data_IF_079274944891
#
_entry.id   IF_079274944891
#
_cell.length_a   1.000
_cell.length_b   1.000
_cell.length_c   1.000
_cell.angle_alpha   90.00
_cell.angle_beta   90.00
_cell.angle_gamma   90.00
#
_symmetry.space_group_name_H-M   'P 1'
#
loop_
_entity.id
_entity.type
_entity.pdbx_description
1 polymer ?
#
# COMPACT_ATOMS: atom_id res chain seq x y z
N UNK A 1 -11.53 -8.76 -12.01
CA UNK A 1 -12.50 -7.44 -12.60
C UNK A 1 -11.67 -6.50 -12.58
N UNK A 2 -11.04 -6.03 -13.85
CA UNK A 2 -9.43 -5.10 -13.21
C UNK A 2 -10.48 -3.27 -12.48
N UNK A 3 -9.73 -3.58 -11.34
CA UNK A 3 -9.64 -2.47 -10.63
C UNK A 3 -9.27 -1.50 -12.01
N UNK A 4 -10.21 0.14 -11.80
CA UNK A 4 -9.98 1.38 -12.20
C UNK A 4 -9.79 2.51 -11.54
N UNK A 5 -9.20 3.28 -11.49
CA UNK A 5 -8.87 4.68 -10.59
C UNK A 5 -10.85 4.68 -10.00
N UNK A 6 -11.54 5.32 -10.84
CA UNK A 6 -12.93 5.28 -10.66
C UNK A 6 -13.18 4.60 -9.35
N UNK A 7 -13.03 3.19 -9.32
CA UNK A 7 -13.78 2.23 -8.52
C UNK A 7 -13.02 1.77 -7.68
N UNK A 8 -11.54 2.09 -7.45
CA UNK A 8 -10.35 1.43 -6.51
C UNK A 8 -10.63 2.10 -5.05
N UNK A 9 -11.12 1.08 -4.39
CA UNK A 9 -11.44 1.73 -2.91
C UNK A 9 -10.18 2.11 -2.45
N UNK A 10 -9.88 3.51 -1.62
CA UNK A 10 -8.86 3.90 -0.85
C UNK A 10 -8.91 3.13 0.65
N UNK A 11 -7.97 3.10 0.70
CA UNK A 11 -7.76 2.41 2.58
C UNK A 11 -6.80 2.89 3.14
N UNK A 12 -7.16 3.39 4.57
CA UNK A 12 -6.33 4.06 5.26
C UNK A 12 -5.81 3.05 6.26
N UNK A 13 -3.98 3.20 6.17
CA UNK A 13 -3.24 2.59 6.92
C UNK A 13 -1.77 2.72 6.99
N UNK A 14 -1.42 2.67 8.37
CA UNK A 14 -0.32 3.73 9.00
C UNK A 14 -0.39 4.79 8.69
N UNK A 15 1.06 5.35 8.90
CA UNK A 15 1.31 6.82 8.30
C UNK A 15 2.30 7.17 7.26
N UNK A 16 2.69 8.51 6.68
CA UNK A 16 3.39 8.64 5.36
C UNK A 16 4.25 9.50 6.79
N UNK A 17 5.19 10.08 5.71
CA UNK A 17 6.93 10.51 6.58
C UNK A 17 6.53 11.66 7.25
N UNK A 18 5.48 12.48 7.29
CA UNK A 18 4.57 14.11 7.77
C UNK A 18 4.00 13.51 9.20
N UNK A 19 3.42 11.83 9.12
CA UNK A 19 2.59 11.80 10.27
C UNK A 19 1.24 11.50 10.04
N UNK A 20 0.82 11.96 8.34
CA UNK A 20 -0.63 11.92 8.13
C UNK A 20 -1.31 10.39 8.13
N UNK A 21 -2.38 9.96 8.11
CA UNK A 21 -2.92 9.04 7.88
C UNK A 21 -2.67 8.58 6.11
N UNK A 22 -2.13 7.68 6.26
CA UNK A 22 -1.71 7.54 4.88
C UNK A 22 -2.49 6.47 4.10
N UNK A 23 -2.79 6.75 2.64
CA UNK A 23 -3.79 6.45 2.09
C UNK A 23 -3.47 5.37 0.77
N UNK A 24 -4.06 4.62 0.75
CA UNK A 24 -3.44 3.21 -0.60
C UNK A 24 -4.44 2.89 -1.29
N UNK A 25 -4.08 2.50 -2.54
CA UNK A 25 -5.10 1.62 -3.55
C UNK A 25 -4.70 0.48 -3.61
N UNK A 26 -6.43 -0.12 -3.50
CA UNK A 26 -6.22 -1.59 -3.64
C UNK A 26 -5.71 -2.16 -5.26
N UNK A 27 -4.94 -2.97 -5.30
CA UNK A 27 -4.42 -3.54 -6.45
C UNK A 27 -3.88 -4.87 -6.33
N UNK A 28 -4.77 -5.17 -5.54
CA UNK A 28 -4.32 -6.84 -5.64
C UNK A 28 -5.61 -7.46 -4.62
N UNK A 29 -6.36 -8.70 -4.51
CA UNK A 29 -7.41 -9.06 -3.31
C UNK A 29 -7.13 -10.67 -4.01
N UNK A 30 -6.99 -11.64 -2.82
CA UNK A 30 -7.56 -12.80 -2.38
C UNK A 30 -7.13 -13.66 -4.21
N UNK A 31 -5.37 -13.70 -4.25
CA UNK A 31 -4.83 -14.49 -5.03
C UNK A 31 -5.43 -13.92 -6.54
N UNK A 32 -6.29 -12.88 -6.74
CA UNK A 32 -6.04 -11.89 -8.09
C UNK A 32 -5.65 -10.31 -8.16
N UNK A 33 -5.08 -10.03 -9.24
CA UNK A 33 -4.23 -8.96 -9.50
C UNK A 33 -3.01 -8.52 -8.57
N UNK A 34 -2.07 -7.55 -8.81
CA UNK A 34 -0.66 -7.92 -8.83
C UNK A 34 -0.34 -8.35 -7.37
N UNK A 35 0.73 -9.00 -7.11
CA UNK A 35 1.35 -9.67 -6.40
C UNK A 35 0.51 -10.04 -4.71
N UNK A 36 -1.12 -10.44 -4.84
CA UNK A 36 -1.41 -10.56 -3.81
C UNK A 36 -1.60 -12.60 -3.65
N UNK A 37 -1.50 -12.78 -2.74
CA UNK A 37 -1.45 -14.17 -2.50
C UNK A 37 -3.24 -14.68 -2.03
N UNK A 38 -3.76 -15.72 -1.67
CA UNK A 38 -5.06 -16.27 -1.26
C UNK A 38 -5.13 -15.56 0.15
N UNK A 39 -5.81 -14.84 0.80
CA UNK A 39 -6.09 -13.91 2.16
C UNK A 39 -5.45 -12.74 2.28
N UNK A 40 -4.91 -12.16 0.81
CA UNK A 40 -4.27 -11.11 0.98
C UNK A 40 -4.48 -10.42 0.17
N UNK A 41 -4.31 -8.66 0.71
CA UNK A 41 -5.04 -7.38 0.01
C UNK A 41 -3.85 -6.97 -0.32
N UNK A 42 -3.33 -6.56 -1.60
CA UNK A 42 -1.80 -5.75 -2.26
C UNK A 42 -2.94 -4.44 -2.44
N UNK A 43 -1.91 -2.92 -1.58
CA UNK A 43 -1.91 -2.13 -1.38
C UNK A 43 -1.05 -1.32 -1.75
N UNK A 44 -1.14 -0.13 -3.31
CA UNK A 44 -0.17 0.83 -3.27
C UNK A 44 -0.68 2.37 -3.16
N UNK A 45 0.51 3.15 -2.77
CA UNK A 45 0.13 3.75 -2.30
C UNK A 45 -0.29 5.00 -3.10
N UNK A 46 -1.27 5.93 -2.51
CA UNK A 46 -2.09 6.50 -2.99
C UNK A 46 -1.63 7.22 -4.30
N UNK A 47 -0.47 8.14 -3.30
CA UNK A 47 -0.07 9.07 -3.46
C UNK A 47 1.86 9.33 -2.73
N UNK A 48 2.79 9.89 -3.05
CA UNK A 48 3.88 10.39 -2.57
C UNK A 48 4.35 9.71 -0.94
N UNK A 49 4.77 8.36 -0.52
CA UNK A 49 4.43 8.92 0.92
C UNK A 49 5.73 9.26 1.72
N UNK A 50 6.84 9.86 1.13
CA UNK A 50 8.03 11.07 1.27
C UNK A 50 8.69 11.91 0.64
N UNK A 51 9.23 12.68 1.40
CA UNK A 51 10.05 13.54 -0.02
C UNK A 51 10.40 13.03 -0.98
N UNK A 52 10.65 13.59 -2.32
CA UNK A 52 11.22 13.22 -3.21
C UNK A 52 12.66 13.12 -3.01
N UNK A 53 13.32 11.95 -3.54
CA UNK A 53 14.48 11.66 -3.50
C UNK A 53 15.47 11.34 -4.36
N UNK A 54 16.63 10.92 -4.37
CA UNK A 54 17.46 10.47 -5.48
C UNK A 54 17.20 8.43 -5.19
N UNK A 55 17.30 7.61 -6.04
CA UNK A 55 17.56 6.64 -6.09
C UNK A 55 18.79 6.13 -5.53
N UNK A 56 19.70 6.78 -5.62
CA UNK A 56 21.25 6.54 -5.30
C UNK A 56 22.06 7.75 -5.89
N UNK A 57 23.48 7.91 -4.81
CA UNK A 57 24.30 8.84 -5.80
C UNK A 57 24.74 8.56 -6.87
N UNK A 58 25.10 9.78 -7.86
CA UNK A 58 25.57 9.93 -9.14
C UNK A 58 27.16 8.72 -8.90
N UNK A 59 27.22 8.15 -9.80
CA UNK A 59 28.74 7.50 -9.88
C UNK A 59 28.39 5.96 -8.97
N UNK A 60 27.05 5.84 -7.69
CA UNK A 60 26.89 4.38 -7.35
C UNK A 60 26.18 3.60 -8.51
N UNK A 61 25.70 2.53 -8.02
CA UNK A 61 25.07 1.40 -8.57
C UNK A 61 23.77 1.39 -8.57
N UNK A 62 22.10 1.16 -9.24
CA UNK A 62 21.00 0.90 -9.03
C UNK A 62 20.33 -0.05 -8.22
N UNK A 63 21.47 -0.72 -7.23
CA UNK A 63 20.77 -2.11 -6.70
C UNK A 63 19.53 -1.28 -5.40
N UNK A 64 18.25 -2.04 -5.57
CA UNK A 64 17.78 -1.07 -4.64
C UNK A 64 17.90 -2.01 -3.08
N UNK A 65 18.61 -2.72 -2.99
CA UNK A 65 18.92 -3.56 -1.21
C UNK A 65 20.42 -2.28 -0.72
N UNK A 66 20.91 -1.49 -1.30
CA UNK A 66 21.79 -0.51 -1.00
C UNK A 66 20.98 0.91 -1.28
N UNK A 67 20.19 1.33 -1.78
CA UNK A 67 19.41 2.59 -2.34
C UNK A 67 18.88 3.54 -0.85
N UNK A 68 19.24 4.85 -1.02
CA UNK A 68 18.11 5.73 -0.90
C UNK A 68 16.68 5.50 -0.54
N UNK A 69 16.30 4.82 -1.45
CA UNK A 69 14.32 4.57 -1.76
C UNK A 69 13.77 3.63 -0.95
N UNK A 70 15.15 2.57 -0.56
CA UNK A 70 15.14 1.30 0.49
C UNK A 70 15.00 1.73 1.90
N UNK A 71 15.86 3.18 2.16
CA UNK A 71 15.81 3.46 3.08
C UNK A 71 14.85 4.26 3.66
N UNK A 72 14.27 5.07 2.26
CA UNK A 72 13.06 5.88 3.11
C UNK A 72 11.56 4.71 3.21
N UNK A 73 11.56 3.75 2.75
CA UNK A 73 10.63 2.79 2.72
C UNK A 73 11.00 2.39 3.57
N UNK A 74 11.86 1.33 4.02
CA UNK A 74 11.84 1.45 5.69
C UNK A 74 11.69 1.70 6.72
N UNK A 75 12.43 3.45 7.04
CA UNK A 75 11.60 4.80 7.68
C UNK A 75 10.30 4.56 8.09
N UNK A 76 9.33 4.44 6.38
CA UNK A 76 8.29 3.98 6.53
C UNK A 76 7.30 2.71 7.40
N UNK A 77 8.44 2.02 7.05
CA UNK A 77 7.62 0.59 7.79
C UNK A 77 7.79 0.88 9.09
N UNK A 78 8.90 1.44 9.44
CA UNK A 78 9.44 1.91 11.48
C UNK A 78 8.26 2.36 11.78
N UNK A 79 7.47 3.26 11.22
CA UNK A 79 6.34 4.01 11.99
C UNK A 79 5.39 3.27 11.91
N UNK A 80 4.96 1.82 11.67
CA UNK A 80 3.79 1.03 11.84
C UNK A 80 3.61 0.34 13.17
N UNK A 81 2.62 0.92 14.27
CA UNK A 81 1.82 -0.04 15.34
C UNK A 81 2.49 -1.75 15.70
N UNK A 82 2.62 -1.76 16.87
CA UNK A 82 2.84 -4.00 16.55
C UNK A 82 1.74 -4.14 15.86
N UNK A 83 0.14 -3.73 15.86
CA UNK A 83 -0.52 -4.36 15.33
C UNK A 83 -0.54 -4.68 14.04
N UNK A 84 -0.14 -3.01 12.98
CA UNK A 84 -0.19 -3.02 12.07
C UNK A 84 1.07 -3.78 11.24
N UNK A 85 1.92 -3.85 11.87
CA UNK A 85 3.64 -4.81 11.51
C UNK A 85 3.05 -6.14 12.02
N UNK A 86 2.48 -6.34 12.43
CA UNK A 86 1.33 -7.90 12.53
C UNK A 86 0.60 -8.66 11.23
N UNK A 87 -0.32 -7.56 10.96
CA UNK A 87 -0.87 -7.30 9.80
C UNK A 87 -0.89 -7.30 8.40
N UNK A 88 0.63 -6.95 8.38
CA UNK A 88 1.57 -6.60 6.95
C UNK A 88 2.14 -8.52 6.83
N UNK A 89 1.60 -9.17 5.63
CA UNK A 89 2.52 -10.05 5.49
C UNK A 89 4.05 -9.95 4.39
N UNK A 90 5.27 -9.73 5.10
CA UNK A 90 6.49 -9.91 4.56
C UNK A 90 6.73 -10.50 3.50
N UNK A 91 7.44 -10.34 2.75
CA UNK A 91 8.53 -10.67 1.59
C UNK A 91 9.42 -10.82 0.82
N UNK A 92 9.62 -11.81 0.30
CA UNK A 92 11.49 -11.48 -0.44
C UNK A 92 10.77 -11.27 -1.60
N UNK A 93 11.94 -10.13 -1.64
CA UNK A 93 12.04 -9.23 -2.77
C UNK A 93 13.14 -9.55 -3.94
N UNK A 94 12.34 -9.83 -5.24
CA UNK A 94 13.56 -9.56 -6.64
C UNK A 94 13.50 -8.65 -7.30
N UNK A 95 14.11 -8.05 -8.49
CA UNK A 95 14.39 -7.29 -9.51
C UNK A 95 13.25 -7.12 -10.05
N UNK A 96 12.99 -8.73 -10.41
CA UNK A 96 11.39 -8.95 -10.94
C UNK A 96 11.24 -8.05 -12.56
N UNK A 97 12.24 -7.80 -13.58
CA UNK A 97 12.28 -7.38 -14.60
C UNK A 97 10.90 -8.19 -15.72
N UNK A 98 10.57 -7.07 -16.59
CA UNK A 98 9.87 -7.30 -17.85
C UNK A 98 10.45 -7.79 -18.76
N UNK A 99 9.76 -8.84 -19.10
CA UNK A 99 10.38 -9.59 -19.99
C UNK A 99 11.70 -10.22 -20.34
N UNK A 100 12.66 -10.38 -19.05
CA UNK A 100 13.62 -10.49 -19.10
C UNK A 100 14.88 -8.88 -19.70
N UNK A 101 14.20 -7.77 -20.11
CA UNK A 101 14.26 -6.31 -20.28
C UNK A 101 15.39 -6.56 -18.86
N UNK A 102 16.26 -5.52 -18.43
CA UNK A 102 16.90 -4.99 -17.56
C UNK A 102 17.68 -6.54 -16.89
N UNK A 103 17.96 -7.42 -17.33
CA UNK A 103 18.91 -8.61 -16.86
C UNK A 103 20.10 -8.25 -16.37
N UNK A 104 20.85 -7.24 -17.36
CA UNK A 104 22.20 -6.49 -17.18
C UNK A 104 22.63 -5.99 -15.70
N UNK A 105 21.59 -5.60 -15.13
CA UNK A 105 21.70 -4.74 -13.93
C UNK A 105 21.43 -5.44 -12.50
N UNK A 106 22.24 -5.91 -11.89
CA UNK A 106 21.56 -6.24 -10.76
C UNK A 106 21.29 -7.95 -10.82
N UNK A 107 21.50 -8.64 -11.62
CA UNK A 107 21.66 -10.35 -11.23
C UNK A 107 21.07 -10.87 -9.98
N UNK A 108 20.35 -11.03 -9.18
CA UNK A 108 20.45 -12.41 -7.92
C UNK A 108 20.40 -10.96 -6.79
N UNK A 109 19.91 -9.75 -7.33
CA UNK A 109 19.48 -9.11 -6.38
C UNK A 109 18.60 -9.54 -5.20
N UNK A 110 18.51 -10.04 -4.00
CA UNK A 110 17.75 -10.28 -3.29
C UNK A 110 17.13 -9.45 -1.87
N UNK A 111 15.88 -9.07 -1.19
CA UNK A 111 15.83 -8.75 -0.28
C UNK A 111 14.67 -9.40 0.92
N UNK A 112 15.16 -9.85 1.89
CA UNK A 112 14.23 -10.27 2.50
C UNK A 112 13.94 -9.41 3.36
N UNK A 113 12.13 -10.26 3.80
CA UNK A 113 11.17 -9.74 4.76
C UNK A 113 10.70 -8.00 4.44
N UNK A 114 11.04 -7.66 3.44
CA UNK A 114 10.45 -6.60 3.04
C UNK A 114 9.07 -6.35 3.56
N UNK A 115 8.34 -5.39 4.65
CA UNK A 115 7.61 -4.46 4.84
C UNK A 115 6.58 -4.01 3.89
N UNK A 116 7.26 -3.27 3.10
CA UNK A 116 7.06 -2.13 2.50
C UNK A 116 7.90 -2.59 1.24
N UNK A 117 7.51 -2.18 0.04
CA UNK A 117 8.77 -2.03 -1.25
C UNK A 117 7.76 -1.69 -2.41
N UNK A 118 8.94 -0.87 -3.19
CA UNK A 118 8.62 -0.30 -4.42
C UNK A 118 8.23 -1.55 -5.13
N UNK A 119 7.47 -1.26 -6.25
CA UNK A 119 6.78 -2.01 -7.51
C UNK A 119 8.07 -2.41 -8.39
N UNK A 120 8.51 -3.95 -9.00
CA UNK A 120 9.08 -4.09 -9.73
C UNK A 120 8.17 -3.37 -11.21
N UNK A 121 9.33 -3.53 -12.05
CA UNK A 121 8.44 -3.35 -13.73
C UNK A 121 7.54 -4.10 -14.04
N UNK A 122 7.30 -5.44 -13.80
CA UNK A 122 6.65 -6.23 -14.12
C UNK A 122 5.43 -6.51 -13.19
N UNK A 123 5.56 -5.82 -12.21
CA UNK A 123 4.32 -5.49 -11.31
C UNK A 123 3.41 -4.55 -11.91
N UNK A 124 4.42 -3.85 -12.34
CA UNK A 124 3.77 -2.03 -12.19
C UNK A 124 3.09 -2.04 -13.47
N UNK A 125 3.70 -3.03 -14.62
CA UNK A 125 2.37 -3.65 -15.97
C UNK A 125 1.77 -3.66 -15.52
N UNK A 126 1.40 -4.67 -14.53
CA UNK A 126 0.06 -5.77 -13.84
C UNK A 126 -1.05 -4.80 -13.42
N UNK A 127 -0.36 -3.63 -12.66
CA UNK A 127 -1.20 -2.73 -12.28
C UNK A 127 -2.14 -1.61 -13.87
N UNK A 128 -3.40 -1.80 -13.61
CA UNK A 128 -3.71 -0.46 -14.49
C UNK A 128 -3.37 0.75 -14.61
N UNK A 129 -3.36 1.30 -15.99
CA UNK A 129 -2.44 3.05 -15.82
C UNK A 129 -3.04 3.95 -15.00
N UNK A 130 -4.29 3.79 -15.22
CA UNK A 130 -4.72 5.30 -14.26
C UNK A 130 -4.46 4.62 -12.75
N UNK A 131 -4.38 3.69 -12.79
CA UNK A 131 -3.94 3.38 -10.79
C UNK A 131 -2.40 3.77 -11.01
N UNK A 132 -1.40 3.84 -11.60
CA UNK A 132 -0.68 4.09 -11.53
C UNK A 132 -0.09 6.02 -11.59
N UNK A 133 -0.71 6.42 -11.96
CA UNK A 133 -0.88 7.68 -12.11
C UNK A 133 -0.99 8.27 -10.52
N UNK A 134 -0.12 9.09 -10.22
CA UNK A 134 -0.12 9.66 -8.47
C UNK A 134 -1.31 11.04 -9.05
N UNK A 135 -2.14 10.20 -7.61
CA UNK A 135 -3.42 11.12 -7.05
C UNK A 135 -3.29 12.42 -6.91
N UNK A 136 -4.03 13.31 -7.31
CA UNK A 136 -3.77 14.73 -7.16
C UNK A 136 -4.39 15.45 -5.63
N UNK A 137 -5.37 14.48 -5.37
CA UNK A 137 -5.73 14.79 -4.17
C UNK A 137 -5.18 14.37 -2.77
N UNK A 138 -3.77 13.62 -3.20
CA UNK A 138 -2.83 13.42 -2.21
C UNK A 138 -1.84 14.24 -2.25
N UNK A 139 -1.68 15.57 -2.79
CA UNK A 139 -0.45 15.75 -3.11
C UNK A 139 0.53 16.08 -1.89
N UNK A 140 1.42 15.22 -2.10
CA UNK A 140 2.67 15.95 -2.02
C UNK A 140 4.01 16.21 -3.05
N UNK A 141 3.86 17.15 -3.54
CA UNK A 141 5.02 17.65 -4.74
C UNK A 141 5.06 17.80 -5.94
N UNK A 142 5.74 18.38 -6.43
CA UNK A 142 5.81 18.50 -7.74
C UNK A 142 6.48 17.79 -8.70
N UNK A 143 6.25 16.43 -8.60
CA UNK A 143 6.55 15.26 -9.44
C UNK A 143 5.61 14.50 -9.59
N UNK A 144 5.12 14.21 -10.36
CA UNK A 144 4.54 12.55 -10.64
C UNK A 144 4.92 11.45 -11.29
N UNK A 145 6.15 11.39 -10.86
CA UNK A 145 7.18 10.75 -11.38
C UNK A 145 7.62 9.56 -9.78
N UNK A 146 7.73 8.77 -10.01
CA UNK A 146 7.99 7.27 -9.11
C UNK A 146 9.25 6.21 -8.98
N UNK A 147 9.80 5.98 -8.45
CA UNK A 147 11.02 5.34 -8.58
C UNK A 147 10.09 3.43 -8.26
N UNK A 148 10.76 2.72 -9.22
CA UNK A 148 10.39 1.42 -9.14
C UNK A 148 11.39 0.87 -8.40
N UNK A 149 11.82 -1.03 -8.01
CA UNK A 149 12.41 -1.17 -7.50
C UNK A 149 13.97 -1.84 -8.59
N UNK A 150 12.89 -1.88 -10.03
CA UNK A 150 13.66 -2.67 -11.17
C UNK A 150 15.01 -1.63 -11.48
N UNK A 151 15.95 -2.01 -11.68
CA UNK A 151 17.26 -1.54 -12.49
C UNK A 151 16.56 -0.75 -14.30
N UNK A 152 17.59 -0.19 -14.51
CA UNK A 152 17.34 0.26 -16.28
C UNK A 152 18.17 -0.33 -16.78
N UNK A 153 18.23 0.29 -17.90
CA UNK A 153 19.28 -0.12 -18.82
C UNK A 153 21.01 -0.35 -18.72
N UNK A 154 21.12 0.90 -17.72
CA UNK A 154 22.64 0.99 -17.07
C UNK A 154 22.83 0.66 -15.61
N UNK A 155 23.61 0.40 -15.20
CA UNK A 155 24.08 0.69 -13.65
C UNK A 155 23.98 1.87 -12.60
N UNK A 156 23.43 2.63 -13.88
CA UNK A 156 23.52 4.93 -13.36
C UNK A 156 21.71 4.63 -13.76
N UNK A 157 21.04 3.66 -14.06
CA UNK A 157 19.45 4.27 -14.28
C UNK A 157 18.54 3.26 -13.64
N UNK A 158 17.65 3.61 -12.91
CA UNK A 158 16.72 2.81 -11.96
C UNK A 158 15.03 3.40 -13.05
N UNK A 159 14.07 2.19 -12.79
CA UNK A 159 13.27 1.85 -13.51
C UNK A 159 11.94 3.27 -12.51
N UNK A 160 11.38 3.83 -13.66
CA UNK A 160 10.50 4.99 -13.24
C UNK A 160 8.83 4.52 -13.67
N UNK A 161 7.82 5.02 -13.21
CA UNK A 161 6.86 5.35 -13.95
C UNK A 161 6.17 6.96 -13.95
N UNK A 162 6.10 7.38 -15.00
CA UNK A 162 5.73 8.50 -15.63
C UNK A 162 4.90 9.16 -15.44
N UNK A 163 4.40 11.14 -14.95
CA UNK A 163 2.99 10.88 -14.57
C UNK A 163 2.01 11.07 -15.12
N UNK A 164 2.09 10.84 -16.23
CA UNK A 164 0.85 9.71 -17.26
C UNK A 164 0.61 8.00 -16.65
N UNK A 165 1.17 7.44 -15.91
CA UNK A 165 1.43 6.34 -15.18
C UNK A 165 1.54 5.48 -16.40
N UNK A 166 2.56 5.57 -17.63
CA UNK A 166 3.46 5.43 -18.28
C UNK A 166 4.72 4.64 -17.73
N UNK A 167 5.35 3.21 -17.80
CA UNK A 167 6.13 2.85 -17.04
C UNK A 167 7.98 2.76 -17.88
N UNK A 168 8.60 3.23 -17.54
CA UNK A 168 9.77 3.33 -18.14
C UNK A 168 10.88 2.44 -17.22
N UNK A 169 10.68 1.51 -18.29
CA UNK A 169 11.55 -0.01 -18.20
C UNK A 169 12.74 0.30 -17.82
N UNK A 170 13.25 1.45 -18.88
CA UNK A 170 14.71 1.30 -19.28
C UNK A 170 15.64 2.46 -18.52
N UNK A 171 14.57 2.65 -18.01
CA UNK A 171 14.76 3.90 -16.39
C UNK A 171 15.33 5.19 -16.52
N UNK A 172 15.59 5.66 -15.81
CA UNK A 172 15.99 7.03 -15.33
C UNK A 172 17.21 7.42 -14.46
N UNK A 173 18.35 8.30 -14.80
CA UNK A 173 19.00 8.45 -13.44
C UNK A 173 18.94 8.69 -12.61
N UNK A 174 19.61 7.42 -11.68
CA UNK A 174 19.65 7.24 -10.27
C UNK A 174 19.76 8.84 -9.08
N UNK A 175 20.46 9.34 -10.23
CA UNK A 175 20.29 11.05 -9.10
C UNK A 175 19.20 11.89 -9.72
N UNK A 176 18.05 11.97 -10.02
CA UNK A 176 17.38 11.98 -10.09
C UNK A 176 16.72 12.40 -9.24
N UNK A 177 15.50 12.96 -8.49
CA UNK A 177 14.45 13.45 -7.99
C UNK A 177 13.21 12.84 -8.06
N UNK A 178 12.73 11.79 -7.62
CA UNK A 178 11.03 11.40 -7.67
C UNK A 178 10.41 10.95 -6.36
N UNK A 179 9.32 10.35 -6.63
CA UNK A 179 8.50 10.44 -5.83
C UNK A 179 8.78 8.96 -5.06
N UNK A 180 8.43 8.37 -3.31
CA UNK A 180 8.64 7.39 -3.09
C UNK A 180 6.72 6.51 -2.86
N UNK A 181 6.63 5.46 -3.71
CA UNK A 181 5.49 5.35 -3.84
C UNK A 181 5.25 4.23 -3.71
N UNK A 182 5.29 3.27 -2.16
CA UNK A 182 5.02 1.79 -1.83
C UNK A 182 4.35 0.99 -1.92
N UNK A 183 3.96 -0.35 -2.17
CA UNK A 183 3.01 -0.99 -1.92
C UNK A 183 3.43 -2.31 -0.69
N UNK A 184 2.49 -2.91 -0.52
CA UNK A 184 2.49 -3.96 0.69
C UNK A 184 1.35 -4.64 0.67
N UNK A 185 1.45 -5.96 1.17
CA UNK A 185 0.50 -6.99 1.36
C UNK A 185 -0.44 -6.79 2.83
N UNK A 186 -1.37 -6.43 3.03
CA UNK A 186 -2.28 -6.98 4.03
C UNK A 186 -2.85 -8.20 4.20
N UNK A 187 -2.50 -8.89 5.57
CA UNK A 187 -3.55 -9.95 6.10
C UNK A 187 -4.33 -10.05 5.71
N UNK A 188 -5.51 -10.29 5.20
CA UNK A 188 -7.23 -10.09 5.67
C UNK A 188 -7.92 -10.76 6.31
N UNK A 189 -7.07 -11.47 7.29
CA UNK A 189 -7.53 -12.01 8.33
C UNK A 189 -7.43 -11.48 9.46
N UNK A 190 -6.56 -10.41 9.16
CA UNK A 190 -6.02 -9.60 10.75
C UNK A 190 -6.73 -8.17 10.86
N UNK A 191 -8.02 -8.39 9.45
CA UNK A 191 -8.79 -6.83 9.66
C UNK A 191 -10.03 -7.67 9.96
N UNK A 192 -10.79 -7.24 11.07
CA UNK A 192 -11.90 -7.12 12.29
C UNK A 192 -13.30 -6.82 11.45
N UNK A 193 -13.28 -5.36 11.06
CA UNK A 193 -14.00 -4.67 9.90
C UNK A 193 -13.07 -3.55 9.43
N UNK A 194 -14.34 -2.96 8.05
CA UNK A 194 -14.12 -1.50 7.59
C UNK A 194 -15.02 -0.56 8.06
N UNK A 195 -14.81 0.73 7.91
CA UNK A 195 -15.69 1.98 8.40
C UNK A 195 -15.50 2.94 7.45
N UNK A 196 -16.74 3.60 6.79
CA UNK A 196 -16.74 4.53 6.11
C UNK A 196 -15.09 5.56 6.77
N UNK A 197 -14.58 6.34 5.97
CA UNK A 197 -13.60 7.51 6.72
C UNK A 197 -14.01 8.56 5.61
N UNK A 198 -13.34 9.66 5.83
CA UNK A 198 -13.12 10.89 4.87
C UNK A 198 -11.84 11.47 5.29
N UNK A 199 -10.50 11.61 4.64
CA UNK A 199 -9.18 11.88 4.81
C UNK A 199 -8.50 11.27 5.96
N UNK A 200 -8.99 9.92 6.12
CA UNK A 200 -7.98 8.88 7.38
C UNK A 200 -9.01 9.19 8.31
N UNK A 201 -9.75 9.81 8.68
CA UNK A 201 -10.54 10.26 9.53
C UNK A 201 -12.06 9.35 9.79
N UNK A 202 -12.56 8.97 11.05
CA UNK A 202 -14.07 8.31 10.88
C UNK A 202 -15.00 9.57 10.13
N UNK A 203 -15.77 9.12 9.63
CA UNK A 203 -16.73 10.12 9.06
C UNK A 203 -18.12 10.31 10.52
N UNK A 204 -17.81 11.59 10.58
CA UNK A 204 -18.45 12.20 12.04
C UNK A 204 -19.54 11.91 12.58
N UNK A 205 -19.94 10.53 12.33
CA UNK A 205 -21.05 10.09 12.86
C UNK A 205 -21.19 8.38 11.91
N UNK A 206 -21.73 7.58 13.22
CA UNK A 206 -22.17 5.61 12.50
C UNK A 206 -23.22 6.53 11.34
N UNK A 207 -22.50 6.44 9.72
CA UNK A 207 -23.27 6.65 9.02
C UNK A 207 -23.51 4.61 8.31
N UNK A 208 -24.66 4.49 8.00
CA UNK A 208 -25.33 3.38 7.76
C UNK A 208 -24.05 3.42 6.62
N UNK A 209 -23.69 1.58 6.49
CA UNK A 209 -23.18 1.33 4.88
C UNK A 209 -23.79 1.89 3.58
N UNK A 210 -25.12 1.59 3.96
CA UNK A 210 -26.14 1.59 3.12
C UNK A 210 -26.50 2.86 2.37
N UNK A 211 -25.67 3.98 3.24
CA UNK A 211 -26.06 5.25 2.68
C UNK A 211 -24.87 6.02 2.48
N UNK A 212 -23.40 5.51 2.86
CA UNK A 212 -22.28 5.63 2.39
C UNK A 212 -21.93 5.97 0.65
N UNK A 213 -21.74 6.68 0.25
CA UNK A 213 -21.64 6.95 -0.99
C UNK A 213 -20.03 6.87 -1.58
N UNK A 214 -19.51 7.50 -0.31
CA UNK A 214 -17.98 7.48 -0.50
C UNK A 214 -16.93 6.02 -0.45
N UNK A 215 -15.69 6.43 -1.30
CA UNK A 215 -14.70 4.68 -1.75
C UNK A 215 -13.91 5.03 -0.67
N UNK A 216 -13.80 6.06 0.73
CA UNK A 216 -12.48 5.87 1.56
C UNK A 216 -12.85 5.02 2.69
N UNK A 217 -11.72 4.16 3.30
CA UNK A 217 -12.02 2.80 4.43
C UNK A 217 -11.06 3.03 5.00
N UNK A 218 -11.72 3.14 6.19
CA UNK A 218 -10.49 2.71 7.27
C UNK A 218 -10.74 1.43 7.85
N UNK A 219 -9.45 0.86 8.44
CA UNK A 219 -9.73 -0.81 8.83
C UNK A 219 -9.43 -0.50 10.25
N UNK A 220 -10.40 -2.01 11.19
CA UNK A 220 -9.82 -1.94 12.58
C UNK A 220 -9.23 -3.45 12.41
N UNK A 221 -8.38 -3.23 13.13
CA UNK A 221 -7.31 -4.64 13.32
C UNK A 221 -7.87 -5.01 14.57
N UNK A 222 -7.68 -6.84 14.30
CA UNK A 222 -7.39 -7.55 15.57
C UNK A 222 -6.29 -7.18 16.49
N UNK A 223 -6.82 -7.14 17.65
CA UNK A 223 -5.63 -6.79 18.92
C UNK A 223 -5.30 -8.25 19.00
N UNK A 224 -4.19 -8.69 18.59
CA UNK A 224 -3.71 -10.07 19.17
C UNK A 224 -3.81 -10.21 20.82
N UNK A 225 -3.69 -9.07 21.57
CA UNK A 225 -3.57 -8.91 22.82
C UNK A 225 -5.08 -9.44 23.57
N UNK A 226 -6.21 -9.05 22.74
CA UNK A 226 -7.47 -9.36 22.96
C UNK A 226 -7.59 -10.26 22.52
N UNK A 227 -8.95 -11.13 23.11
CA UNK A 227 -9.39 -12.20 22.41
C UNK A 227 -11.06 -11.77 22.15
N UNK A 228 -11.02 -10.64 21.72
CA UNK A 228 -12.09 -9.60 20.70
C UNK A 228 -12.43 -10.67 19.71
N UNK A 229 -14.17 -11.20 19.91
CA UNK A 229 -14.30 -11.96 18.59
C UNK A 229 -16.00 -11.81 18.43
N UNK A 230 -16.20 -11.86 17.46
CA UNK A 230 -17.29 -11.70 16.81
C UNK A 230 -17.92 -13.32 16.63
N UNK A 231 -19.37 -13.77 17.08
CA UNK A 231 -19.65 -14.94 16.86
C UNK A 231 -20.40 -15.38 15.96
N UNK A 232 -21.20 -14.06 15.28
CA UNK A 232 -21.55 -14.08 13.98
C UNK A 232 -20.61 -13.90 12.81
N UNK A 233 -20.89 -14.91 12.33
CA UNK A 233 -19.83 -15.03 10.75
C UNK A 233 -20.01 -14.34 9.51
N UNK A 234 -21.60 -13.97 9.22
CA UNK A 234 -22.55 -13.28 8.70
C UNK A 234 -23.87 -13.02 9.24
N UNK A 235 -24.33 -11.94 8.95
CA UNK A 235 -25.21 -11.37 9.47
C UNK A 235 -26.04 -10.34 8.36
N UNK A 236 -27.49 -10.81 8.28
CA UNK A 236 -28.41 -9.75 7.17
C UNK A 236 -29.81 -8.98 7.93
N UNK A 237 -29.69 -8.08 7.29
CA UNK A 237 -31.06 -7.39 7.67
C UNK A 237 -31.41 -6.32 6.03
N UNK A 238 -32.59 -6.08 6.61
CA UNK A 238 -32.56 -4.83 5.37
C UNK A 238 -32.61 -3.76 5.80
N UNK A 239 -32.68 -2.63 5.03
CA UNK A 239 -32.32 -1.27 5.59
C UNK A 239 -33.61 -0.79 6.52
N UNK A 240 -32.67 -0.67 8.06
CA UNK A 240 -33.54 0.00 8.88
C UNK A 240 -33.57 -1.27 10.08
N UNK A 241 -33.54 -2.34 9.99
CA UNK A 241 -33.83 -3.35 10.34
C UNK A 241 -32.49 -3.47 11.75
N UNK A 242 -32.67 -3.60 12.72
CA UNK A 242 -31.70 -3.77 14.04
C UNK A 242 -31.21 -5.32 13.96
N UNK A 243 -29.87 -5.32 13.65
CA UNK A 243 -29.34 -6.28 13.67
C UNK A 243 -28.59 -6.43 15.17
N UNK A 244 -28.49 -7.47 15.96
CA UNK A 244 -28.16 -8.38 16.94
C UNK A 244 -26.67 -9.04 16.34
N UNK A 245 -25.37 -8.19 17.06
CA UNK A 245 -23.82 -8.70 16.92
C UNK A 245 -23.70 -9.52 18.23
N UNK A 246 -23.07 -10.58 18.58
CA UNK A 246 -22.93 -11.10 19.79
C UNK A 246 -21.35 -11.27 19.68
N UNK A 247 -20.59 -11.11 20.69
CA UNK A 247 -18.97 -10.92 21.04
C UNK A 247 -18.99 -11.19 22.25
N UNK A 248 -17.21 -11.58 22.13
CA UNK A 248 -16.92 -12.19 23.82
C UNK A 248 -15.53 -11.53 23.70
N UNK A 249 -15.00 -11.62 24.68
CA UNK A 249 -13.41 -10.91 24.97
C UNK A 249 -13.53 -9.06 25.12
N UNK A 250 -14.51 -8.50 24.92
CA UNK A 250 -14.20 -7.18 25.24
C UNK A 250 -14.15 -6.67 26.48
N UNK A 251 -13.16 -5.68 26.74
CA UNK A 251 -12.87 -5.05 27.77
C UNK A 251 -13.42 -4.13 28.33
N UNK A 252 -14.32 -4.02 29.04
CA UNK A 252 -14.41 -2.28 29.55
C UNK A 252 -13.54 -1.43 30.21
N UNK A 253 -13.77 -0.28 29.37
CA UNK A 253 -12.59 0.98 29.57
C UNK A 253 -13.02 2.00 29.22
N UNK A 254 -12.15 3.33 29.94
CA UNK A 254 -13.22 4.11 29.66
C UNK A 254 -12.64 4.89 28.55
N UNK A 255 -11.23 4.51 27.81
CA UNK A 255 -11.17 4.52 26.37
C UNK A 255 -11.30 3.16 25.47
N UNK A 256 -12.10 2.26 25.53
CA UNK A 256 -12.78 1.34 24.82
C UNK A 256 -14.04 1.33 24.19
N UNK A 257 -14.19 1.67 23.14
CA UNK A 257 -15.34 1.75 21.89
C UNK A 257 -15.22 0.64 21.18
N UNK A 258 -16.74 -0.08 20.83
CA UNK A 258 -17.18 -1.11 19.13
C UNK A 258 -17.65 0.17 18.48
N UNK A 259 -16.89 0.37 17.56
CA UNK A 259 -17.87 1.11 16.75
C UNK A 259 -18.02 0.65 14.95
#
# INVERSE_FOLDING_TARGET
>A
KNVTTASAPTVYFGQDHENNPAAWRVIGYNGNGVASAQGDMTLLAAGNMSSVLQFADFGTNNRYASSYLKTAIDALAEKLTTEENTAVKKRTLTSGSYNGENTDCVAGEQVDNAVFWPLSTAEAFAVNQDLRIVDPEHPSWASSYWWLRSPGYSDHDAATVNGDGSVVYSGNAISSWWCVRPAFNLNSSSVLFTSAAVGGKPDGGLTPISKYTGNEWKLTLKDSNRNFAVTETTVSGDPGDTVTLHYTGATAGINEYIS
#
